data_IF_003086197008
#
_entry.id   IF_003086197008
#
_cell.length_a   1.000
_cell.length_b   1.000
_cell.length_c   1.000
_cell.angle_alpha   90.00
_cell.angle_beta   90.00
_cell.angle_gamma   90.00
#
_symmetry.space_group_name_H-M   'P 1'
#
loop_
_entity.id
_entity.type
_entity.pdbx_description
1 polymer ?
#
# COMPACT_ATOMS: atom_id res chain seq x y z
N UNK A 1 -66.33 -37.56 -40.99
CA UNK A 1 -65.85 -38.93 -40.62
C UNK A 1 -65.31 -39.00 -39.45
N UNK A 2 -66.29 -40.02 -38.52
CA UNK A 2 -65.39 -39.77 -36.71
C UNK A 2 -64.38 -40.93 -37.23
N UNK A 3 -64.17 -42.24 -37.71
CA UNK A 3 -63.13 -43.17 -37.19
C UNK A 3 -61.94 -42.74 -37.43
N UNK A 4 -61.52 -41.60 -38.97
CA UNK A 4 -60.26 -41.17 -38.93
C UNK A 4 -59.69 -40.16 -37.61
N UNK A 5 -60.56 -39.84 -36.85
CA UNK A 5 -60.42 -38.59 -35.92
C UNK A 5 -59.77 -39.62 -34.98
N UNK A 6 -60.38 -40.28 -34.63
CA UNK A 6 -60.26 -41.59 -33.72
C UNK A 6 -58.59 -42.10 -33.41
N UNK A 7 -58.19 -42.46 -34.96
CA UNK A 7 -56.62 -42.93 -35.09
C UNK A 7 -56.12 -41.70 -34.99
N UNK A 8 -56.01 -40.12 -35.39
CA UNK A 8 -55.21 -39.36 -35.25
C UNK A 8 -54.77 -38.87 -33.56
N UNK A 9 -56.26 -38.94 -32.87
CA UNK A 9 -55.65 -38.53 -31.84
C UNK A 9 -55.10 -40.17 -30.90
N UNK A 10 -54.49 -40.93 -31.40
CA UNK A 10 -54.46 -42.13 -30.63
C UNK A 10 -52.49 -41.94 -31.13
N UNK A 11 -52.65 -41.05 -32.25
CA UNK A 11 -51.15 -40.35 -33.35
C UNK A 11 -49.92 -39.11 -32.61
N UNK A 12 -51.35 -38.78 -31.83
CA UNK A 12 -51.32 -37.25 -31.45
C UNK A 12 -50.17 -37.23 -30.37
N UNK A 13 -49.50 -37.92 -29.55
CA UNK A 13 -48.81 -37.73 -29.15
C UNK A 13 -47.17 -38.20 -29.25
N UNK A 14 -47.07 -39.12 -30.55
CA UNK A 14 -46.19 -40.07 -31.10
C UNK A 14 -45.80 -38.62 -32.07
N UNK A 15 -46.80 -37.55 -32.48
CA UNK A 15 -46.33 -36.47 -33.30
C UNK A 15 -45.96 -35.00 -32.83
N UNK A 16 -46.66 -35.26 -31.31
CA UNK A 16 -45.89 -33.63 -30.47
C UNK A 16 -44.70 -34.03 -30.18
N UNK A 17 -44.16 -35.49 -29.89
CA UNK A 17 -42.62 -36.17 -29.71
C UNK A 17 -42.06 -35.72 -31.03
N UNK A 18 -42.46 -35.78 -32.36
CA UNK A 18 -42.06 -36.14 -33.80
C UNK A 18 -41.36 -37.18 -34.11
N UNK A 19 -42.17 -38.49 -33.50
CA UNK A 19 -41.75 -39.53 -34.07
C UNK A 19 -42.00 -40.35 -34.29
N UNK A 20 -43.21 -39.49 -35.32
CA UNK A 20 -43.98 -39.86 -36.67
C UNK A 20 -43.39 -40.06 -37.98
N UNK A 21 -43.60 -41.01 -38.86
CA UNK A 21 -43.18 -40.89 -40.21
C UNK A 21 -43.00 -39.60 -40.80
N UNK A 22 -42.57 -39.19 -41.85
CA UNK A 22 -42.81 -37.85 -42.20
C UNK A 22 -44.50 -37.87 -43.33
N UNK A 23 -44.63 -39.15 -43.91
CA UNK A 23 -45.71 -39.13 -44.76
C UNK A 23 -47.06 -39.44 -43.71
N UNK A 24 -47.00 -40.11 -42.30
CA UNK A 24 -47.89 -39.89 -41.28
C UNK A 24 -47.87 -38.09 -40.86
N UNK A 25 -46.79 -37.67 -40.82
CA UNK A 25 -46.99 -36.25 -39.55
C UNK A 25 -47.41 -35.33 -40.88
N UNK A 26 -47.39 -35.33 -42.40
CA UNK A 26 -47.84 -35.10 -43.35
C UNK A 26 -49.67 -34.69 -43.50
N UNK A 27 -50.11 -36.00 -43.19
CA UNK A 27 -51.46 -36.74 -43.12
C UNK A 27 -52.15 -35.83 -41.90
N UNK A 28 -51.46 -35.89 -41.05
CA UNK A 28 -52.01 -35.65 -39.49
C UNK A 28 -51.82 -33.81 -39.41
N UNK A 29 -50.98 -33.51 -40.36
CA UNK A 29 -51.05 -31.90 -40.34
C UNK A 29 -52.27 -31.38 -41.20
N UNK A 30 -52.48 -32.08 -42.26
CA UNK A 30 -53.46 -31.93 -43.43
C UNK A 30 -55.14 -32.18 -42.36
N UNK A 31 -55.31 -33.28 -41.67
CA UNK A 31 -56.16 -33.29 -41.18
C UNK A 31 -56.61 -32.57 -39.70
N UNK A 32 -55.45 -31.76 -39.13
CA UNK A 32 -55.51 -31.20 -37.98
C UNK A 32 -56.31 -29.45 -38.44
N UNK A 33 -55.48 -28.93 -39.79
CA UNK A 33 -56.67 -28.00 -40.80
C UNK A 33 -57.73 -27.91 -40.54
N UNK A 34 -58.63 -29.01 -40.71
CA UNK A 34 -59.40 -29.21 -41.14
C UNK A 34 -60.73 -29.49 -39.81
N UNK A 35 -59.95 -30.28 -38.87
CA UNK A 35 -60.61 -30.69 -38.09
C UNK A 35 -60.54 -29.74 -36.78
N UNK A 36 -61.15 -29.29 -36.04
CA UNK A 36 -60.96 -28.37 -34.29
C UNK A 36 -60.76 -29.68 -33.29
N UNK A 37 -61.70 -30.44 -33.39
CA UNK A 37 -61.38 -31.75 -32.01
C UNK A 37 -59.58 -32.01 -31.86
N UNK A 38 -59.66 -32.13 -33.44
CA UNK A 38 -58.29 -32.83 -32.84
C UNK A 38 -56.68 -31.64 -32.99
N UNK A 39 -57.41 -30.63 -33.22
CA UNK A 39 -56.10 -29.54 -33.34
C UNK A 39 -56.39 -29.01 -31.44
N UNK A 40 -58.11 -29.25 -30.51
CA UNK A 40 -58.23 -28.84 -29.47
C UNK A 40 -56.85 -30.13 -28.74
N UNK A 41 -57.36 -31.40 -28.89
CA UNK A 41 -56.46 -32.62 -28.33
C UNK A 41 -54.99 -32.39 -28.48
N UNK A 42 -53.98 -31.78 -29.35
CA UNK A 42 -52.89 -31.54 -29.96
C UNK A 42 -52.45 -30.22 -28.36
N UNK A 43 -53.22 -29.10 -28.72
CA UNK A 43 -53.11 -28.46 -27.69
C UNK A 43 -53.26 -28.60 -26.34
N UNK A 44 -53.75 -30.02 -25.84
CA UNK A 44 -53.88 -30.63 -24.69
C UNK A 44 -52.81 -31.15 -24.62
N UNK A 45 -51.88 -32.25 -25.40
CA UNK A 45 -50.96 -32.90 -25.34
C UNK A 45 -49.35 -31.93 -25.36
N UNK A 46 -50.02 -31.04 -25.82
CA UNK A 46 -48.41 -30.09 -25.92
C UNK A 46 -48.05 -29.60 -24.65
N UNK A 47 -46.68 -30.15 -23.91
CA UNK A 47 -46.05 -29.96 -22.68
C UNK A 47 -46.21 -28.49 -22.26
N UNK A 48 -47.17 -28.15 -21.28
CA UNK A 48 -47.44 -27.13 -20.52
C UNK A 48 -46.04 -26.86 -20.15
N UNK A 49 -45.44 -25.73 -21.13
CA UNK A 49 -44.10 -25.33 -20.35
C UNK A 49 -44.35 -24.53 -18.83
N UNK A 50 -43.54 -25.86 -17.71
CA UNK A 50 -43.11 -24.80 -16.72
C UNK A 50 -41.91 -24.38 -17.13
N UNK A 51 -41.89 -22.73 -16.88
CA UNK A 51 -40.79 -22.32 -17.21
C UNK A 51 -40.11 -22.30 -16.32
N UNK A 52 -38.57 -22.18 -16.76
CA UNK A 52 -37.41 -23.04 -16.18
C UNK A 52 -37.53 -22.26 -14.53
N UNK A 53 -37.97 -22.85 -13.62
CA UNK A 53 -38.03 -22.98 -12.02
C UNK A 53 -36.30 -22.53 -11.42
N UNK A 54 -36.24 -21.23 -12.14
CA UNK A 54 -34.48 -20.47 -11.58
C UNK A 54 -34.95 -19.75 -10.37
N UNK A 55 -35.94 -20.28 -9.59
CA UNK A 55 -36.72 -19.10 -8.40
C UNK A 55 -37.40 -19.70 -7.17
N UNK A 56 -36.74 -20.42 -6.43
CA UNK A 56 -37.40 -20.70 -4.77
C UNK A 56 -35.91 -21.44 -4.37
N UNK A 57 -34.76 -21.52 -4.28
CA UNK A 57 -33.61 -22.01 -3.73
C UNK A 57 -32.51 -21.54 -3.53
N UNK A 58 -32.34 -20.46 -4.30
CA UNK A 58 -30.49 -19.67 -4.70
C UNK A 58 -30.77 -18.80 -3.78
N UNK A 59 -32.25 -17.82 -3.69
CA UNK A 59 -31.56 -16.57 -2.90
C UNK A 59 -31.02 -15.69 -1.72
N UNK A 60 -31.02 -16.98 -0.40
CA UNK A 60 -30.27 -17.03 0.41
C UNK A 60 -29.05 -17.35 0.51
N UNK A 61 -27.95 -18.83 -0.18
CA UNK A 61 -26.69 -18.87 -0.34
C UNK A 61 -26.35 -17.50 -1.26
N UNK A 62 -26.73 -16.78 -1.72
CA UNK A 62 -25.83 -16.00 -2.57
C UNK A 62 -25.58 -14.76 -2.03
N UNK A 63 -26.28 -14.34 -1.01
CA UNK A 63 -26.32 -13.07 -0.04
C UNK A 63 -25.43 -13.48 0.80
N UNK A 64 -25.19 -14.87 1.62
CA UNK A 64 -24.84 -15.54 2.87
C UNK A 64 -23.44 -15.45 2.19
N UNK A 65 -23.19 -15.88 0.68
CA UNK A 65 -21.54 -15.99 0.80
C UNK A 65 -21.18 -14.30 0.48
N UNK A 66 -22.03 -13.62 -0.63
CA UNK A 66 -21.40 -12.02 -0.26
C UNK A 66 -21.02 -11.78 0.73
N UNK A 67 -21.69 -11.95 1.88
CA UNK A 67 -21.76 -11.22 3.21
C UNK A 67 -20.28 -11.79 3.35
N UNK A 68 -19.85 -13.13 3.79
CA UNK A 68 -18.66 -13.59 4.09
C UNK A 68 -17.89 -13.35 3.21
N UNK A 69 -17.86 -13.49 1.90
CA UNK A 69 -16.73 -12.67 1.15
C UNK A 69 -16.02 -11.47 1.44
N UNK A 70 -17.11 -10.02 2.23
CA UNK A 70 -17.19 -9.09 2.32
C UNK A 70 -16.29 -8.83 3.62
N UNK A 71 -17.13 -9.53 4.78
CA UNK A 71 -16.10 -9.98 5.91
C UNK A 71 -14.55 -10.51 6.06
N UNK A 72 -14.50 -11.10 4.80
CA UNK A 72 -13.04 -12.06 4.98
C UNK A 72 -12.68 -10.83 3.83
N UNK A 73 -12.70 -9.81 3.18
CA UNK A 73 -12.09 -8.58 2.71
C UNK A 73 -11.60 -7.90 3.86
N UNK A 74 -13.02 -7.53 4.57
CA UNK A 74 -13.01 -6.42 5.78
C UNK A 74 -11.58 -6.82 6.69
N UNK A 75 -11.79 -8.55 6.85
CA UNK A 75 -10.37 -9.01 7.69
C UNK A 75 -9.28 -8.44 7.37
N UNK A 76 -8.90 -8.98 6.10
CA UNK A 76 -7.75 -8.54 5.38
C UNK A 76 -7.63 -7.68 5.04
N UNK A 77 -8.25 -6.33 5.08
CA UNK A 77 -7.66 -4.86 4.84
C UNK A 77 -7.57 -4.73 6.15
N UNK A 78 -7.93 -4.64 7.55
CA UNK A 78 -7.73 -4.85 8.64
C UNK A 78 -6.44 -4.90 9.12
N UNK A 79 -6.09 -6.31 8.49
CA UNK A 79 -4.68 -6.84 8.36
C UNK A 79 -3.90 -6.01 7.86
N UNK A 80 -3.46 -5.80 6.54
CA UNK A 80 -3.01 -4.90 5.94
C UNK A 80 -2.92 -3.80 6.58
N UNK A 81 -3.95 -2.81 7.25
CA UNK A 81 -3.53 -1.72 7.52
C UNK A 81 -3.08 -1.57 8.74
N UNK A 82 -3.16 -2.84 9.58
CA UNK A 82 -2.47 -3.29 10.86
C UNK A 82 -0.50 -3.04 11.08
N UNK A 83 -0.25 -4.08 9.63
CA UNK A 83 0.64 -4.22 9.19
C UNK A 83 1.45 -2.89 8.47
N UNK A 84 0.81 -2.45 8.01
CA UNK A 84 1.22 -1.01 7.60
C UNK A 84 2.01 0.12 8.58
N UNK A 85 0.72 0.03 9.61
CA UNK A 85 0.48 0.85 10.92
C UNK A 85 1.76 0.52 11.60
N UNK A 86 2.20 -0.87 11.73
CA UNK A 86 3.19 -1.35 12.59
C UNK A 86 4.35 -0.97 12.06
N UNK A 87 4.80 -0.92 10.46
CA UNK A 87 5.83 -0.45 9.86
C UNK A 87 6.20 0.63 10.03
N UNK A 88 5.18 1.76 9.85
CA UNK A 88 5.25 2.88 10.13
C UNK A 88 5.65 3.22 12.18
N UNK A 89 5.19 2.55 12.82
CA UNK A 89 5.83 2.79 14.55
C UNK A 89 6.85 2.10 14.45
N UNK A 90 7.37 1.09 14.35
CA UNK A 90 8.70 0.77 13.98
C UNK A 90 9.48 2.00 13.12
N UNK A 91 8.97 2.25 12.02
CA UNK A 91 10.66 2.93 11.51
C UNK A 91 10.28 4.17 12.63
N UNK A 92 9.09 5.20 12.94
CA UNK A 92 9.15 6.16 14.03
C UNK A 92 10.12 5.95 14.99
N UNK A 93 9.86 4.61 15.39
CA UNK A 93 11.35 4.06 16.94
C UNK A 93 12.71 4.17 16.53
N UNK A 94 12.89 3.67 15.60
CA UNK A 94 14.12 3.52 14.67
C UNK A 94 14.87 5.27 14.27
N UNK A 95 13.94 6.14 13.97
CA UNK A 95 14.48 7.47 13.05
C UNK A 95 14.52 8.13 14.71
N UNK A 96 13.77 7.61 16.01
CA UNK A 96 13.73 8.40 17.12
C UNK A 96 14.90 7.98 17.77
N UNK A 97 15.96 7.04 17.89
CA UNK A 97 16.70 6.69 18.69
C UNK A 97 17.35 7.92 18.41
N UNK A 98 18.10 8.74 19.75
CA UNK A 98 19.27 9.54 19.89
C UNK A 98 20.48 9.24 19.39
N UNK A 99 21.04 10.01 18.70
CA UNK A 99 22.01 10.35 18.15
C UNK A 99 22.98 9.92 19.43
N UNK A 100 24.28 9.20 18.91
CA UNK A 100 25.63 9.08 20.04
C UNK A 100 26.14 10.44 20.02
N UNK A 101 26.28 11.15 21.16
CA UNK A 101 27.25 12.05 21.15
C UNK A 101 28.34 11.86 22.27
N UNK A 102 29.70 11.59 21.73
CA UNK A 102 30.82 11.98 22.62
C UNK A 102 31.30 13.33 23.13
N UNK A 103 31.05 14.30 23.86
CA UNK A 103 31.63 15.17 24.27
C UNK A 103 33.53 15.40 24.88
N UNK A 104 34.07 13.98 25.36
CA UNK A 104 35.21 14.07 25.91
C UNK A 104 35.17 15.09 27.19
N UNK A 105 36.94 15.42 27.41
CA UNK A 105 36.80 15.77 28.52
C UNK A 105 37.19 17.52 27.63
N UNK A 106 36.57 18.29 28.04
CA UNK A 106 36.43 19.76 27.79
C UNK A 106 37.30 20.59 29.05
N UNK A 107 38.19 21.40 28.76
CA UNK A 107 38.54 22.45 29.73
C UNK A 107 37.97 24.02 29.59
N UNK A 108 37.69 23.81 28.18
CA UNK A 108 37.45 25.26 27.49
C UNK A 108 36.02 25.60 27.72
N UNK A 109 35.05 24.75 27.45
CA UNK A 109 33.96 23.98 27.24
C UNK A 109 33.25 24.07 28.40
N UNK A 110 31.86 23.91 28.83
CA UNK A 110 30.79 23.56 30.12
C UNK A 110 30.36 22.61 28.79
N UNK A 111 29.69 21.47 30.19
CA UNK A 111 29.00 20.69 29.41
C UNK A 111 27.70 21.00 28.99
N UNK A 112 27.46 22.08 29.28
CA UNK A 112 25.74 23.03 28.36
C UNK A 112 26.23 23.52 27.41
N UNK A 113 27.39 23.94 27.19
CA UNK A 113 27.64 25.02 25.98
C UNK A 113 28.00 23.53 24.79
N UNK A 114 28.39 22.45 25.16
CA UNK A 114 28.58 21.29 24.14
C UNK A 114 27.75 20.85 23.71
N UNK A 115 26.71 20.60 24.61
CA UNK A 115 25.24 20.14 24.15
C UNK A 115 24.54 21.02 23.68
N UNK A 116 24.61 22.81 23.75
CA UNK A 116 23.70 23.77 22.81
C UNK A 116 24.51 23.56 21.59
N UNK A 117 25.59 23.39 21.65
CA UNK A 117 26.40 23.12 19.92
C UNK A 117 26.29 21.77 18.97
N UNK A 118 26.21 21.00 20.13
CA UNK A 118 25.67 19.64 19.64
C UNK A 118 24.77 19.47 18.80
N UNK A 119 23.63 20.08 19.54
CA UNK A 119 21.90 20.43 19.60
C UNK A 119 22.01 21.02 17.79
N UNK A 120 22.72 22.20 17.46
CA UNK A 120 22.67 23.18 16.68
C UNK A 120 22.81 22.45 15.43
N UNK A 121 24.39 21.25 15.45
CA UNK A 121 24.74 20.37 14.34
C UNK A 121 23.61 19.18 14.02
N UNK A 122 23.06 18.98 14.82
CA UNK A 122 22.05 17.61 14.87
C UNK A 122 20.41 17.98 14.45
N UNK A 123 20.41 19.66 14.58
CA UNK A 123 18.92 20.46 13.78
C UNK A 123 19.09 20.54 12.43
N UNK A 124 20.85 21.16 12.21
CA UNK A 124 20.86 21.50 10.73
C UNK A 124 20.98 20.03 9.92
N UNK A 125 21.70 19.45 10.54
CA UNK A 125 22.04 17.83 9.89
C UNK A 125 20.87 17.14 9.52
N UNK A 126 19.35 17.88 10.30
CA UNK A 126 18.17 17.07 10.33
C UNK A 126 17.16 17.97 9.10
N UNK A 127 17.71 19.11 8.61
CA UNK A 127 16.89 20.14 7.82
C UNK A 127 17.60 20.32 6.55
N UNK A 128 18.23 18.96 6.47
CA UNK A 128 18.83 19.00 5.60
C UNK A 128 17.94 17.70 3.84
N UNK A 129 17.06 17.10 4.72
CA UNK A 129 16.20 16.67 3.71
C UNK A 129 16.96 15.18 3.16
N UNK A 130 16.63 14.78 2.62
CA UNK A 130 16.70 13.39 1.84
C UNK A 130 16.73 12.24 3.31
N UNK A 131 17.03 10.37 2.82
CA UNK A 131 16.92 9.55 3.38
C UNK A 131 18.43 9.46 4.28
N UNK A 132 19.11 10.28 4.72
CA UNK A 132 20.37 10.33 5.73
C UNK A 132 20.22 10.01 7.00
N UNK A 133 21.41 9.40 7.88
CA UNK A 133 21.15 9.00 9.18
C UNK A 133 22.53 9.62 10.12
N UNK A 134 22.06 10.33 10.88
CA UNK A 134 23.56 10.47 11.12
C UNK A 134 23.89 9.70 12.54
N UNK A 135 24.88 8.81 12.57
CA UNK A 135 24.80 7.76 13.93
C UNK A 135 26.14 8.50 14.93
N UNK A 136 26.87 9.06 15.11
CA UNK A 136 27.24 9.88 16.08
C UNK A 136 27.97 11.10 16.09
N UNK A 137 28.27 12.16 16.82
CA UNK A 137 29.05 13.10 17.00
C UNK A 137 29.77 12.71 18.18
N UNK A 138 31.42 13.52 17.87
CA UNK A 138 32.42 13.47 18.78
C UNK A 138 32.92 14.97 18.65
N UNK A 139 33.11 15.52 19.88
CA UNK A 139 33.84 16.64 20.48
C UNK A 139 35.40 16.65 19.81
N UNK A 140 35.67 16.98 18.96
CA UNK A 140 37.46 16.87 18.36
C UNK A 140 38.48 17.37 19.56
N UNK A 141 37.99 18.13 20.45
CA UNK A 141 38.92 18.53 21.71
C UNK A 141 39.31 19.88 21.55
N UNK A 142 39.84 20.31 22.72
CA UNK A 142 39.91 21.68 23.18
C UNK A 142 41.02 22.22 21.85
N UNK A 143 42.02 21.43 21.69
CA UNK A 143 43.78 21.58 21.23
C UNK A 143 43.66 21.59 19.67
N UNK A 144 41.88 21.50 18.94
CA UNK A 144 41.62 21.61 17.80
C UNK A 144 40.87 23.16 18.03
N UNK A 145 40.34 22.95 18.65
CA UNK A 145 39.05 24.14 18.43
C UNK A 145 39.97 25.05 18.74
N UNK A 146 41.18 25.41 19.62
CA UNK A 146 41.29 26.61 19.66
C UNK A 146 42.74 26.82 17.81
N UNK A 147 43.13 25.64 17.68
CA UNK A 147 43.86 25.42 15.66
C UNK A 147 43.10 26.02 15.41
N UNK A 148 41.62 25.79 15.30
CA UNK A 148 40.30 25.76 14.47
C UNK A 148 40.01 27.84 14.34
N UNK A 149 40.25 28.01 15.69
CA UNK A 149 39.60 29.39 15.86
C UNK A 149 40.26 30.55 15.26
N UNK A 150 41.57 30.26 14.32
CA UNK A 150 41.77 31.47 13.38
C UNK A 150 41.18 31.86 12.17
N UNK A 151 40.70 29.89 11.75
CA UNK A 151 40.17 30.12 10.68
C UNK A 151 38.86 30.19 10.88
N UNK A 152 38.04 30.57 11.84
CA UNK A 152 36.60 31.08 11.75
C UNK A 152 36.58 32.21 11.95
N UNK A 153 37.59 32.67 12.55
CA UNK A 153 37.69 34.39 12.53
C UNK A 153 38.11 35.21 11.07
N UNK A 154 38.73 34.26 10.36
CA UNK A 154 38.54 34.95 8.80
C UNK A 154 37.65 34.64 8.23
N UNK A 155 36.33 33.29 8.45
CA UNK A 155 35.22 33.70 8.22
C UNK A 155 34.30 34.25 8.49
N UNK A 156 34.23 35.08 10.09
CA UNK A 156 33.53 35.43 10.30
C UNK A 156 33.78 36.32 11.80
N UNK A 157 32.90 37.04 12.57
CA UNK A 157 33.23 37.98 13.83
C UNK A 157 32.66 36.77 14.88
N UNK A 158 33.73 35.96 15.04
CA UNK A 158 33.20 34.64 16.28
C UNK A 158 34.78 34.75 17.10
N UNK A 159 34.38 34.80 18.37
CA UNK A 159 35.44 34.64 19.45
C UNK A 159 35.80 33.32 20.31
N UNK A 160 35.03 32.48 19.61
CA UNK A 160 34.96 31.30 20.43
C UNK A 160 34.54 29.93 19.34
N UNK A 161 35.52 28.72 19.13
CA UNK A 161 34.85 27.74 18.00
C UNK A 161 34.50 26.70 18.68
N UNK A 162 33.88 25.31 18.45
CA UNK A 162 33.69 24.33 18.69
C UNK A 162 33.68 22.91 17.33
N UNK A 163 34.53 22.11 17.76
CA UNK A 163 34.69 21.38 16.69
C UNK A 163 34.21 19.73 16.76
N UNK A 164 33.10 19.89 15.75
CA UNK A 164 32.44 18.08 15.96
C UNK A 164 33.05 17.23 14.73
N UNK A 165 33.79 16.23 14.89
CA UNK A 165 33.59 15.19 14.03
C UNK A 165 32.28 14.28 13.64
N UNK A 166 31.92 13.94 12.98
CA UNK A 166 30.29 13.08 12.57
C UNK A 166 30.74 11.99 11.86
N UNK A 167 29.89 10.94 12.04
CA UNK A 167 29.69 10.03 11.64
C UNK A 167 28.06 9.79 11.09
N UNK A 168 28.05 9.67 9.53
CA UNK A 168 26.80 9.78 8.99
C UNK A 168 26.52 9.19 7.84
N UNK A 169 25.69 8.22 7.36
CA UNK A 169 25.32 7.48 5.70
C UNK A 169 24.58 9.12 4.96
N UNK A 170 25.28 9.03 3.81
CA UNK A 170 24.95 9.37 2.41
C UNK A 170 23.49 9.13 1.89
N UNK A 171 22.47 9.71 1.57
CA UNK A 171 21.35 9.39 1.20
C UNK A 171 21.44 8.62 -0.11
N UNK A 172 20.51 7.67 -0.41
CA UNK A 172 20.72 6.51 -1.31
C UNK A 172 20.00 6.80 -2.38
N UNK A 173 20.10 8.13 -2.68
CA UNK A 173 19.51 8.68 -3.78
C UNK A 173 20.22 9.90 -4.17
N UNK A 174 21.09 10.63 -5.18
CA UNK A 174 20.70 12.34 -6.43
C UNK A 174 21.99 13.22 -5.46
N UNK A 175 23.01 12.68 -4.90
CA UNK A 175 23.88 13.76 -4.82
C UNK A 175 25.53 13.09 -4.87
N UNK A 176 25.96 12.24 -5.91
CA UNK A 176 27.20 12.42 -6.33
C UNK A 176 28.03 10.77 -5.93
N UNK A 177 27.50 10.68 -4.18
CA UNK A 177 28.09 9.95 -3.60
C UNK A 177 27.99 8.35 -3.79
N UNK A 178 29.12 7.70 -3.86
CA UNK A 178 28.91 6.05 -4.19
C UNK A 178 27.75 5.68 -2.93
N UNK A 179 27.51 4.47 -2.87
CA UNK A 179 25.58 3.85 -2.64
C UNK A 179 26.15 3.55 -1.46
N UNK A 180 25.94 3.52 -0.30
CA UNK A 180 25.65 3.10 1.05
C UNK A 180 27.44 3.48 1.78
N UNK A 181 27.96 4.29 1.21
CA UNK A 181 29.33 4.29 2.24
C UNK A 181 29.25 5.22 3.30
N UNK A 182 29.88 5.35 4.36
CA UNK A 182 29.56 5.69 5.53
C UNK A 182 31.14 6.59 5.40
N UNK A 183 30.38 8.36 5.97
CA UNK A 183 31.18 9.22 5.59
C UNK A 183 31.30 10.59 7.33
N UNK A 184 32.51 10.48 7.55
CA UNK A 184 33.03 11.57 8.54
C UNK A 184 33.27 12.65 8.03
N UNK A 185 32.51 13.64 8.88
CA UNK A 185 32.63 15.01 8.16
C UNK A 185 32.84 15.94 9.77
N UNK A 186 33.77 17.10 9.52
CA UNK A 186 33.51 18.05 11.13
C UNK A 186 32.88 18.94 10.46
N UNK A 187 32.12 19.84 11.45
CA UNK A 187 31.44 20.61 11.87
C UNK A 187 31.78 21.83 12.64
N UNK A 188 32.31 22.64 11.99
CA UNK A 188 32.68 24.04 12.95
C UNK A 188 31.95 24.91 13.25
N UNK A 189 31.83 25.51 14.52
CA UNK A 189 30.76 26.09 14.99
C UNK A 189 31.57 27.35 15.30
N UNK A 190 30.87 28.55 15.40
CA UNK A 190 31.28 29.68 16.08
C UNK A 190 30.39 30.15 16.85
N UNK A 191 30.90 30.99 17.67
CA UNK A 191 29.84 32.19 18.62
C UNK A 191 30.67 33.28 19.02
N UNK A 192 29.79 34.18 19.13
CA UNK A 192 30.34 35.64 19.78
C UNK A 192 29.69 36.16 20.81
N UNK A 193 30.58 36.77 21.61
CA UNK A 193 30.04 37.26 23.25
C UNK A 193 29.38 36.48 24.21
N UNK A 194 29.83 35.20 24.10
CA UNK A 194 28.71 34.13 24.86
C UNK A 194 27.34 34.05 24.00
N UNK A 195 27.29 34.32 23.07
CA UNK A 195 25.92 34.30 22.06
C UNK A 195 25.42 33.00 21.91
N UNK A 196 24.61 32.33 20.80
CA UNK A 196 24.72 31.40 20.35
C UNK A 196 25.35 30.52 19.67
N UNK A 197 25.45 28.75 19.79
CA UNK A 197 26.17 28.34 18.38
C UNK A 197 25.72 28.81 17.08
N UNK A 198 26.47 28.81 16.45
CA UNK A 198 25.83 29.20 14.86
C UNK A 198 26.97 28.26 14.16
N UNK A 199 26.59 27.37 12.92
CA UNK A 199 27.48 26.50 12.19
C UNK A 199 27.61 27.42 10.91
N UNK A 200 29.29 27.44 11.13
CA UNK A 200 29.59 28.80 10.42
C UNK A 200 30.60 27.72 8.93
N UNK A 201 31.11 26.44 9.12
CA UNK A 201 31.06 25.70 8.23
C UNK A 201 31.57 23.93 8.42
N UNK A 202 31.38 23.39 7.37
CA UNK A 202 31.46 22.12 7.24
C UNK A 202 32.26 21.06 6.44
N UNK A 203 32.78 19.99 6.41
CA UNK A 203 33.69 19.28 5.28
C UNK A 203 34.63 18.10 5.69
N UNK A 204 35.10 17.71 4.94
CA UNK A 204 36.55 17.01 5.51
C UNK A 204 37.70 17.94 5.74
#
# INVERSE_FOLDING_TARGET
MKNECSVIKDLLPLYAEDMTSPETAEAIKEHISGCSECRAALAELAPKQEAPDDSSAALPLKAVKKKLAMKRILIAACAVLATIGLIFAVKGIVDSRPVKVNYGDSKLYSAEDLKKASAAVITDFNDWGGRRKLYSLTYAGDEVCERELAYIKDLGDYDECVVFGSVFRAPIFGAGFPKSSVYTWSWYLGRKDGGEWEIVTRGY
#
